data_IF_267809565920
#
_entry.id   IF_267809565920
#
_cell.length_a   1.000
_cell.length_b   1.000
_cell.length_c   1.000
_cell.angle_alpha   90.00
_cell.angle_beta   90.00
_cell.angle_gamma   90.00
#
_symmetry.space_group_name_H-M   'P 1'
#
loop_
_entity.id
_entity.type
_entity.pdbx_description
1 polymer ?
#
# COMPACT_ATOMS: atom_id res chain seq x y z
N UNK A 1 38.31 -29.48 33.27
CA UNK A 1 38.55 -29.56 32.06
C UNK A 1 37.53 -29.93 30.98
N UNK A 2 36.23 -29.70 30.62
CA UNK A 2 35.33 -29.94 29.42
C UNK A 2 34.99 -28.85 29.04
N UNK A 3 35.79 -28.35 27.44
CA UNK A 3 35.71 -27.53 26.79
C UNK A 3 34.31 -27.97 25.92
N UNK A 4 33.21 -27.21 25.75
CA UNK A 4 32.31 -27.51 24.95
C UNK A 4 32.60 -25.90 23.78
N UNK A 5 32.80 -25.94 23.26
CA UNK A 5 32.73 -24.46 22.03
C UNK A 5 30.77 -24.79 21.20
N UNK A 6 29.92 -24.31 22.12
CA UNK A 6 28.66 -23.99 21.48
C UNK A 6 28.88 -22.95 20.28
N UNK A 7 28.84 -23.07 19.28
CA UNK A 7 29.35 -22.39 17.97
C UNK A 7 28.70 -21.32 17.54
N UNK A 8 28.71 -20.17 17.09
CA UNK A 8 28.66 -18.94 16.54
C UNK A 8 28.13 -19.23 15.75
N UNK A 9 26.79 -18.89 15.64
CA UNK A 9 25.30 -18.91 14.26
C UNK A 9 24.44 -18.61 14.98
N UNK A 10 24.88 -17.14 15.52
CA UNK A 10 23.30 -16.36 15.25
C UNK A 10 23.46 -15.12 14.78
N UNK A 11 23.69 -14.74 13.84
CA UNK A 11 24.39 -13.69 13.14
C UNK A 11 24.24 -13.40 11.78
N UNK A 12 23.12 -14.68 11.08
CA UNK A 12 23.27 -14.69 9.57
C UNK A 12 21.91 -15.27 8.87
N UNK A 13 20.77 -14.48 9.88
CA UNK A 13 19.53 -14.81 9.60
C UNK A 13 18.57 -13.65 10.07
N UNK A 14 19.13 -12.73 9.53
CA UNK A 14 18.57 -11.12 9.47
C UNK A 14 18.40 -10.78 8.06
N UNK A 15 18.67 -11.46 6.95
CA UNK A 15 18.63 -11.11 5.32
C UNK A 15 18.60 -12.08 3.94
N UNK A 16 17.76 -13.02 5.14
CA UNK A 16 17.10 -13.99 4.43
C UNK A 16 15.78 -14.35 3.87
N UNK A 17 15.28 -14.12 3.04
CA UNK A 17 13.84 -14.29 2.65
C UNK A 17 12.77 -13.77 3.59
N UNK A 18 12.31 -12.46 3.20
CA UNK A 18 10.98 -12.18 3.34
C UNK A 18 10.79 -10.98 1.86
N UNK A 19 11.46 -10.68 1.55
CA UNK A 19 10.82 -9.53 0.28
C UNK A 19 10.70 -9.85 -0.58
N UNK A 20 9.78 -10.95 -1.08
CA UNK A 20 10.00 -10.87 -2.43
C UNK A 20 8.21 -11.54 -2.43
N UNK A 21 7.49 -11.03 -1.37
CA UNK A 21 5.87 -11.31 -1.45
C UNK A 21 5.15 -9.76 -1.57
N UNK A 22 5.68 -9.23 -1.05
CA UNK A 22 4.79 -7.57 -1.05
C UNK A 22 5.62 -6.75 -1.96
N UNK A 23 5.67 -7.07 -2.72
CA UNK A 23 6.03 -6.02 -3.99
C UNK A 23 5.26 -6.51 -5.18
N UNK A 24 4.43 -7.00 -5.02
CA UNK A 24 3.62 -7.62 -6.38
C UNK A 24 2.15 -7.76 -5.91
N UNK A 25 1.23 -7.15 -5.43
CA UNK A 25 -0.12 -6.92 -5.51
C UNK A 25 -0.65 -6.56 -3.57
N UNK A 26 -0.10 -6.55 -2.39
CA UNK A 26 -0.28 -6.69 -1.53
C UNK A 26 -0.03 -5.65 -0.26
N UNK A 27 -0.11 -4.84 -0.08
CA UNK A 27 -0.39 -3.91 0.72
C UNK A 27 -1.68 -3.50 1.34
N UNK A 28 -2.45 -4.89 1.97
CA UNK A 28 -3.68 -4.92 1.97
C UNK A 28 -3.39 -5.50 3.47
N UNK A 29 -3.93 -4.39 4.78
CA UNK A 29 -4.34 -4.80 6.09
C UNK A 29 -2.85 -4.17 6.82
N UNK A 30 -3.00 -2.99 7.44
CA UNK A 30 -3.18 -2.32 8.94
C UNK A 30 -3.31 -1.13 8.69
N UNK A 31 -4.06 -0.12 8.79
CA UNK A 31 -4.67 1.24 9.47
C UNK A 31 -4.75 2.19 8.16
N UNK A 32 -5.95 2.46 8.06
CA UNK A 32 -6.13 4.14 7.36
C UNK A 32 -5.07 4.35 6.33
N UNK A 33 -4.87 3.49 5.33
CA UNK A 33 -4.27 4.10 4.12
C UNK A 33 -4.74 3.25 2.77
N UNK A 34 -5.95 3.08 2.81
CA UNK A 34 -6.32 2.28 0.83
C UNK A 34 -5.50 2.61 0.28
N UNK A 35 -4.46 2.04 -0.59
CA UNK A 35 -4.06 2.26 -1.82
C UNK A 35 -5.01 1.83 -2.70
N UNK A 36 -6.17 2.33 -2.94
CA UNK A 36 -7.03 2.71 -3.59
C UNK A 36 -6.92 4.64 -4.33
N UNK A 37 -6.38 4.36 -5.61
CA UNK A 37 -6.32 5.19 -6.48
C UNK A 37 -7.17 6.34 -6.15
N UNK A 38 -8.08 6.45 -5.25
CA UNK A 38 -9.26 7.48 -4.94
C UNK A 38 -8.98 8.40 -3.33
N UNK A 39 -8.19 7.12 -2.42
CA UNK A 39 -7.37 8.09 -1.02
C UNK A 39 -6.26 8.20 -1.16
N UNK A 40 -5.87 7.29 -2.02
CA UNK A 40 -3.94 7.71 -1.68
C UNK A 40 -3.84 9.04 -2.65
N UNK A 41 -4.52 10.00 -3.24
CA UNK A 41 -4.36 11.34 -4.39
C UNK A 41 -4.83 12.12 -3.65
N UNK A 42 -6.62 11.68 -2.98
CA UNK A 42 -7.19 12.76 -2.68
C UNK A 42 -7.09 14.03 -1.34
N UNK A 43 -6.33 12.90 -0.26
CA UNK A 43 -6.33 14.24 0.20
C UNK A 43 -5.11 14.75 0.33
N UNK A 44 -3.84 15.39 1.25
CA UNK A 44 -2.94 15.73 1.87
C UNK A 44 -2.59 14.11 2.51
N UNK A 45 -2.05 13.25 2.06
CA UNK A 45 -1.61 12.12 3.33
C UNK A 45 -1.06 12.47 4.28
N UNK A 46 -1.58 11.91 5.53
CA UNK A 46 -0.94 11.97 6.63
C UNK A 46 0.78 11.89 6.08
N UNK A 47 1.66 12.30 5.78
CA UNK A 47 3.13 12.03 5.19
C UNK A 47 3.52 13.51 4.19
N UNK A 48 2.93 14.03 3.95
CA UNK A 48 3.20 15.01 3.11
C UNK A 48 3.50 14.86 1.55
N UNK A 49 3.18 13.29 1.61
CA UNK A 49 3.03 12.74 -0.30
C UNK A 49 1.70 12.95 -1.07
N UNK A 50 1.37 14.31 -1.08
CA UNK A 50 -0.58 14.08 -1.43
C UNK A 50 0.11 14.57 -2.65
N UNK A 51 -1.05 14.34 -3.47
CA UNK A 51 -1.14 15.02 -4.89
C UNK A 51 -0.38 16.02 -5.82
N UNK A 52 -0.24 17.52 -4.98
CA UNK A 52 0.37 18.65 -4.87
C UNK A 52 1.30 18.60 -4.71
N UNK A 53 1.89 17.56 -4.02
CA UNK A 53 3.71 17.43 -3.41
C UNK A 53 4.27 16.87 -4.93
N UNK A 54 3.50 15.84 -5.36
CA UNK A 54 3.62 15.52 -6.59
C UNK A 54 3.90 15.99 -7.51
N UNK A 55 2.73 17.04 -8.12
CA UNK A 55 2.70 17.71 -9.25
C UNK A 55 3.93 18.92 -9.02
N UNK A 56 4.26 19.54 -7.98
CA UNK A 56 5.39 20.06 -7.61
C UNK A 56 6.48 19.40 -8.27
N UNK A 57 6.91 17.81 -7.42
CA UNK A 57 8.50 17.81 -7.27
C UNK A 57 8.61 16.75 -9.21
N UNK A 58 7.18 16.61 -9.70
CA UNK A 58 7.63 16.49 -11.00
C UNK A 58 7.50 17.42 -11.76
N UNK A 59 7.66 18.88 -11.25
CA UNK A 59 7.56 19.88 -12.38
C UNK A 59 6.05 20.19 -13.45
N UNK A 60 5.24 19.37 -13.67
CA UNK A 60 3.92 18.94 -14.28
C UNK A 60 3.79 20.45 -15.12
N UNK A 61 3.98 20.70 -16.01
CA UNK A 61 3.15 21.64 -17.04
C UNK A 61 1.28 21.83 -17.01
N UNK A 62 1.02 22.89 -16.98
CA UNK A 62 -0.61 23.53 -17.01
C UNK A 62 -1.25 22.40 -17.70
N UNK A 63 -0.79 21.53 -19.03
CA UNK A 63 -1.80 20.91 -19.98
C UNK A 63 -1.62 19.30 -19.45
N UNK A 64 -0.13 19.38 -18.86
CA UNK A 64 -0.15 17.66 -17.87
C UNK A 64 -1.09 17.50 -16.62
N UNK A 65 -1.46 18.63 -15.84
CA UNK A 65 -2.02 18.73 -14.74
C UNK A 65 -3.31 18.72 -15.37
N UNK A 66 -3.88 18.93 -16.27
CA UNK A 66 -5.04 19.08 -16.93
C UNK A 66 -5.93 17.64 -17.39
N UNK A 67 -4.44 17.26 -17.96
CA UNK A 67 -4.65 15.52 -18.46
C UNK A 67 -4.51 14.56 -16.95
N UNK A 68 -4.01 15.37 -15.98
CA UNK A 68 -3.95 14.31 -15.02
C UNK A 68 -5.34 14.21 -14.53
N UNK A 69 -5.96 15.50 -14.02
CA UNK A 69 -7.03 15.48 -13.44
C UNK A 69 -8.61 14.86 -14.20
N UNK A 70 -8.24 15.17 -15.73
CA UNK A 70 -9.39 14.44 -16.80
C UNK A 70 -9.17 12.70 -16.16
N UNK A 71 -7.95 12.64 -16.36
CA UNK A 71 -7.54 10.99 -16.10
C UNK A 71 -7.84 10.51 -14.63
N UNK A 72 -7.86 11.49 -13.74
CA UNK A 72 -8.69 11.19 -12.37
C UNK A 72 -10.26 11.32 -12.33
N UNK A 73 -10.93 11.79 -12.83
CA UNK A 73 -12.20 11.76 -13.11
C UNK A 73 -12.67 10.90 -14.08
N UNK A 74 -12.12 9.98 -15.16
CA UNK A 74 -12.60 9.05 -15.77
C UNK A 74 -12.34 7.86 -14.73
N UNK A 75 -11.17 7.67 -14.27
CA UNK A 75 -11.29 6.53 -12.95
C UNK A 75 -11.97 6.91 -12.02
N UNK A 76 -12.48 7.91 -11.53
CA UNK A 76 -13.56 8.34 -10.82
C UNK A 76 -14.91 6.99 -11.26
N UNK A 77 -14.87 7.51 -12.63
CA UNK A 77 -16.37 7.55 -12.75
C UNK A 77 -16.63 5.68 -13.40
N UNK A 78 -15.31 5.43 -13.42
CA UNK A 78 -15.29 3.66 -13.73
C UNK A 78 -14.93 3.12 -12.77
N UNK A 79 -14.30 3.62 -11.62
CA UNK A 79 -14.66 2.87 -10.39
C UNK A 79 -16.36 2.84 -9.69
N UNK A 80 -16.55 4.30 -10.10
CA UNK A 80 -17.96 4.15 -9.42
C UNK A 80 -18.82 3.41 -10.52
N UNK A 81 -18.91 2.87 -11.35
CA UNK A 81 -19.16 1.87 -12.01
C UNK A 81 -18.85 0.26 -12.00
N UNK A 82 -17.40 0.37 -11.49
CA UNK A 82 -17.25 -1.18 -10.95
C UNK A 82 -17.89 -1.14 -9.84
N UNK A 83 -18.11 -0.58 -8.34
CA UNK A 83 -18.37 -0.36 -7.87
C UNK A 83 -20.41 -2.06 -7.74
N UNK A 84 -20.32 -2.15 -8.68
CA UNK A 84 -21.60 -2.68 -8.74
C UNK A 84 -20.93 -4.72 -9.08
N UNK A 85 -19.87 -4.28 -9.60
CA UNK A 85 -19.36 -5.79 -9.81
C UNK A 85 -18.55 -6.09 -8.11
N UNK A 86 -17.94 -4.71 -7.59
CA UNK A 86 -16.96 -5.38 -6.17
C UNK A 86 -17.98 -6.56 -5.33
N UNK A 87 -17.07 -7.75 -5.19
CA UNK A 87 -17.64 -8.62 -4.17
C UNK A 87 -17.49 -8.01 -2.97
N UNK A 88 -18.71 -8.93 -1.42
CA UNK A 88 -18.39 -8.89 -0.60
C UNK A 88 -18.13 -10.32 0.14
N UNK A 89 -17.01 -10.13 0.55
CA UNK A 89 -16.04 -11.98 0.74
C UNK A 89 -16.93 -12.17 1.91
N UNK A 90 -16.91 -11.34 2.72
CA UNK A 90 -17.16 -11.67 4.31
C UNK A 90 -18.79 -11.72 4.47
N UNK A 91 -19.93 -11.22 3.65
CA UNK A 91 -20.92 -11.25 3.86
C UNK A 91 -21.41 -12.55 2.89
N UNK A 92 -21.04 -12.93 2.15
CA UNK A 92 -21.01 -14.02 1.02
C UNK A 92 -20.84 -15.56 1.18
N UNK A 93 -19.36 -15.15 2.43
CA UNK A 93 -18.70 -16.74 3.05
C UNK A 93 -19.61 -16.60 4.28
N UNK A 94 -20.27 -16.18 4.64
CA UNK A 94 -21.38 -16.68 6.37
C UNK A 94 -22.72 -16.57 5.72
N UNK A 95 -22.57 -16.10 4.21
CA UNK A 95 -24.82 -16.43 3.91
C UNK A 95 -25.32 -17.39 4.79
N UNK A 96 -24.40 -18.78 4.58
CA UNK A 96 -25.04 -20.22 4.79
C UNK A 96 -25.10 -20.74 6.61
N UNK A 97 -25.11 -19.33 7.17
CA UNK A 97 -24.80 -19.44 8.93
C UNK A 97 -23.34 -19.87 9.32
N UNK A 98 -22.29 -20.92 8.18
CA UNK A 98 -21.15 -21.01 8.83
C UNK A 98 -20.00 -20.18 7.77
N UNK A 99 -18.94 -19.89 8.16
CA UNK A 99 -17.80 -19.55 7.62
C UNK A 99 -17.27 -20.37 6.22
N UNK A 100 -17.87 -19.95 5.49
CA UNK A 100 -17.00 -20.80 3.92
C UNK A 100 -16.03 -20.04 3.30
N UNK A 101 -15.06 -20.48 3.40
CA UNK A 101 -13.52 -20.22 3.55
C UNK A 101 -12.87 -20.03 1.73
N UNK A 102 -13.90 -21.15 0.98
CA UNK A 102 -13.61 -21.06 -0.60
C UNK A 102 -14.41 -19.94 -1.07
N UNK A 103 -15.14 -19.26 -0.66
CA UNK A 103 -16.46 -18.41 -1.10
C UNK A 103 -15.63 -17.24 -0.93
N UNK A 104 -15.20 -16.86 0.47
CA UNK A 104 -14.14 -15.83 0.85
C UNK A 104 -12.76 -15.46 -0.16
N UNK A 105 -12.49 -16.76 -0.03
CA UNK A 105 -10.87 -16.82 -1.12
C UNK A 105 -11.67 -16.22 -2.50
N UNK A 106 -12.35 -16.54 -3.19
CA UNK A 106 -12.63 -16.99 -5.11
C UNK A 106 -13.05 -15.44 -4.59
N UNK A 107 -13.94 -14.76 -3.80
CA UNK A 107 -14.46 -13.19 -3.74
C UNK A 107 -13.25 -12.13 -3.60
N UNK A 108 -12.31 -12.50 -2.38
CA UNK A 108 -10.92 -11.54 -2.17
C UNK A 108 -10.48 -11.55 -3.17
N UNK A 109 -9.93 -12.69 -3.93
CA UNK A 109 -9.14 -12.92 -5.22
C UNK A 109 -9.46 -11.99 -6.24
N UNK A 110 -11.16 -12.28 -6.58
CA UNK A 110 -11.48 -11.69 -7.93
C UNK A 110 -11.52 -9.92 -7.94
N UNK A 111 -12.07 -9.58 -6.47
CA UNK A 111 -11.61 -7.93 -5.74
C UNK A 111 -10.42 -7.45 -5.92
N UNK A 112 -9.22 -8.31 -5.64
CA UNK A 112 -7.87 -7.94 -5.84
C UNK A 112 -7.25 -7.85 -7.55
N UNK A 113 -8.02 -8.44 -7.99
CA UNK A 113 -8.29 -8.85 -9.73
C UNK A 113 -8.15 -7.18 -10.71
N UNK A 114 -9.90 -6.79 -9.71
CA UNK A 114 -10.53 -5.82 -10.46
C UNK A 114 -9.56 -4.81 -10.03
N UNK A 115 -9.27 -4.28 -9.13
CA UNK A 115 -8.06 -3.21 -8.12
C UNK A 115 -7.02 -3.40 -9.15
N UNK A 116 -6.31 -4.31 -9.26
CA UNK A 116 -4.94 -4.69 -10.47
C UNK A 116 -5.41 -3.69 -11.63
N UNK A 117 -6.17 -4.31 -12.44
CA UNK A 117 -6.21 -4.40 -13.33
C UNK A 117 -6.85 -2.51 -13.67
N UNK A 118 -8.00 -2.04 -12.55
CA UNK A 118 -7.47 -0.70 -12.32
C UNK A 118 -6.19 0.10 -12.53
N UNK A 119 -5.55 -0.14 -11.65
CA UNK A 119 -4.72 0.44 -10.96
C UNK A 119 -3.76 0.26 -11.95
N UNK A 120 -3.49 -0.67 -13.44
CA UNK A 120 -2.93 -1.22 -14.20
C UNK A 120 -3.04 -0.18 -15.38
N UNK A 121 -4.26 0.05 -15.72
CA UNK A 121 -4.95 0.98 -16.96
C UNK A 121 -4.39 2.73 -16.18
N UNK A 122 -5.09 2.93 -14.84
CA UNK A 122 -5.05 4.26 -14.98
C UNK A 122 -3.25 4.30 -14.62
N UNK A 123 -2.57 3.47 -14.39
CA UNK A 123 -0.86 3.99 -14.27
C UNK A 123 0.34 3.87 -15.62
N UNK A 124 -0.64 2.93 -16.45
CA UNK A 124 -0.27 3.29 -18.01
C UNK A 124 -0.94 4.38 -18.71
N UNK A 125 -2.05 5.39 -18.50
CA UNK A 125 -2.18 6.52 -19.03
C UNK A 125 -1.57 7.43 -18.25
N UNK A 126 -0.99 7.41 -16.78
CA UNK A 126 -0.15 8.34 -16.07
C UNK A 126 1.06 8.25 -16.78
N UNK A 127 1.51 7.69 -16.58
CA UNK A 127 2.89 7.16 -17.57
C UNK A 127 3.24 7.88 -19.08
N UNK A 128 1.93 7.68 -19.70
CA UNK A 128 1.71 8.49 -21.24
C UNK A 128 2.06 10.03 -20.99
N UNK A 129 1.20 10.65 -20.37
CA UNK A 129 1.39 11.94 -19.66
C UNK A 129 2.82 12.21 -19.50
N UNK A 130 3.64 11.52 -19.04
CA UNK A 130 4.84 12.42 -18.60
C UNK A 130 5.78 12.22 -19.46
N UNK A 131 7.00 13.17 -19.37
CA UNK A 131 8.18 12.90 -20.36
C UNK A 131 9.07 11.99 -19.44
N UNK A 132 10.29 11.35 -20.14
CA UNK A 132 11.11 10.32 -19.39
C UNK A 132 11.78 10.71 -18.14
N UNK A 133 12.34 11.82 -17.92
CA UNK A 133 13.06 12.52 -16.90
C UNK A 133 11.68 12.84 -15.65
N UNK A 134 10.59 12.96 -16.22
CA UNK A 134 9.53 12.76 -14.77
C UNK A 134 8.86 11.57 -14.40
N UNK A 135 9.14 10.52 -15.27
CA UNK A 135 9.33 8.93 -14.76
C UNK A 135 10.11 8.60 -14.14
N UNK A 136 11.21 8.66 -14.32
CA UNK A 136 12.61 8.27 -13.71
C UNK A 136 12.82 9.54 -12.15
N UNK A 137 11.87 10.26 -12.16
CA UNK A 137 11.97 11.05 -10.99
C UNK A 137 10.41 10.38 -10.38
N UNK A 138 9.30 10.19 -10.81
CA UNK A 138 8.32 9.86 -10.36
C UNK A 138 9.16 8.30 -9.57
N UNK A 139 9.75 7.27 -10.06
CA UNK A 139 10.01 6.00 -9.55
C UNK A 139 10.85 6.65 -8.49
N UNK A 140 11.50 7.69 -8.22
CA UNK A 140 12.45 8.06 -7.07
C UNK A 140 11.16 8.54 -5.93
N UNK A 141 10.30 9.21 -6.77
CA UNK A 141 9.37 9.46 -5.02
C UNK A 141 8.79 8.67 -4.64
N UNK A 142 8.53 7.33 -5.40
CA UNK A 142 8.01 6.20 -5.03
C UNK A 142 8.65 5.62 -3.78
N UNK A 143 10.18 5.38 -4.35
CA UNK A 143 10.69 4.60 -3.23
C UNK A 143 10.77 5.19 -1.70
N UNK A 144 11.50 6.98 -1.98
CA UNK A 144 11.25 7.95 -0.73
C UNK A 144 9.90 7.41 0.23
N UNK A 145 8.55 7.76 -1.00
CA UNK A 145 7.61 7.45 -0.08
C UNK A 145 7.19 5.93 1.01
N UNK A 146 7.66 4.91 -0.04
CA UNK A 146 7.97 3.66 0.55
C UNK A 146 9.14 3.71 1.88
N UNK A 147 10.04 3.71 1.77
CA UNK A 147 11.28 4.40 2.70
C UNK A 147 10.20 5.22 3.82
N UNK A 148 9.27 6.74 3.80
CA UNK A 148 8.82 6.97 4.80
C UNK A 148 8.00 6.21 5.49
N UNK A 149 7.33 5.58 4.63
CA UNK A 149 6.32 4.59 5.13
C UNK A 149 6.49 3.89 6.14
N UNK A 150 8.06 2.61 5.44
CA UNK A 150 8.59 2.10 6.37
C UNK A 150 9.01 2.47 8.05
N UNK A 151 9.73 3.67 8.13
CA UNK A 151 9.77 4.50 9.31
C UNK A 151 9.19 4.89 9.83
N UNK A 152 7.77 5.07 9.49
CA UNK A 152 6.67 5.52 10.58
C UNK A 152 5.98 4.28 11.25
N UNK A 153 6.44 3.40 10.05
CA UNK A 153 5.83 1.93 11.20
C UNK A 153 6.80 1.76 12.36
N UNK A 154 8.03 1.55 11.84
CA UNK A 154 9.29 1.92 13.16
C UNK A 154 8.82 2.20 14.01
N UNK A 155 8.37 3.87 13.83
CA UNK A 155 8.38 4.64 15.16
C UNK A 155 6.84 4.68 15.67
N UNK A 156 5.90 3.72 15.08
CA UNK A 156 5.09 3.40 15.29
C UNK A 156 4.67 2.17 16.46
N UNK A 157 5.68 0.99 16.35
CA UNK A 157 5.77 0.21 17.33
C UNK A 157 6.69 0.78 18.50
N UNK A 158 7.90 1.15 17.85
CA UNK A 158 8.39 1.81 18.87
C UNK A 158 7.62 2.23 20.24
N UNK A 159 6.28 3.50 19.76
CA UNK A 159 5.65 4.33 20.69
C UNK A 159 4.62 2.98 21.68
N UNK A 160 3.98 1.77 20.47
CA UNK A 160 3.46 1.46 21.08
C UNK A 160 3.88 0.00 22.15
N UNK A 161 5.12 -0.08 22.20
CA UNK A 161 6.27 -0.93 22.92
C UNK A 161 6.55 -0.05 24.42
N UNK A 162 6.85 1.31 24.00
CA UNK A 162 7.12 2.37 25.34
C UNK A 162 5.93 2.53 25.74
N UNK A 163 4.23 2.31 24.99
CA UNK A 163 2.79 2.43 25.73
C UNK A 163 2.81 0.98 26.85
N UNK A 164 3.32 -0.32 25.80
CA UNK A 164 3.24 -1.69 27.14
C UNK A 164 4.13 -1.60 27.87
N UNK A 165 5.51 -1.18 28.00
CA UNK A 165 5.81 -1.03 29.04
C UNK A 165 5.77 -0.25 30.43
N UNK A 166 5.23 1.08 30.00
CA UNK A 166 4.14 1.75 30.88
C UNK A 166 3.40 1.18 31.64
N UNK A 167 2.35 0.74 30.63
CA UNK A 167 1.40 -0.01 31.65
C UNK A 167 1.52 -0.87 32.20
N UNK A 168 2.68 -1.72 31.50
CA UNK A 168 3.60 -3.11 33.08
C UNK A 168 3.92 -2.16 34.36
N UNK A 169 4.58 -1.45 34.34
CA UNK A 169 4.98 -0.41 35.34
C UNK A 169 4.48 -0.13 36.89
N UNK A 170 3.20 0.19 36.10
CA UNK A 170 1.64 0.88 36.48
C UNK A 170 0.82 -0.35 37.40
N UNK A 171 0.95 -1.70 36.88
CA UNK A 171 0.48 -2.76 37.27
C UNK A 171 0.95 -3.66 38.30
N UNK A 172 2.51 -3.16 38.45
CA UNK A 172 3.26 -3.74 39.81
C UNK A 172 2.64 -2.55 40.98
#
# INVERSE_FOLDING_TARGET
MKKTFVSALLAAALFGTSVSAGFAGGFGGMSGGSFGIYRGFECNARGGFGYQYMQKELNLTPEQIKQIEQLRQEALQDFTKSQSNYKMPMYDAIASGNFNKKIFIEESEYNARLRAQNRTNYMERFFSILTPDQRQKFVQLQKEKMQFALKNMENRQQMLQNKIDYLKSKVQ
#
